data_IF_826639818890
#
_entry.id   IF_826639818890
#
_cell.length_a   1.000
_cell.length_b   1.000
_cell.length_c   1.000
_cell.angle_alpha   90.00
_cell.angle_beta   90.00
_cell.angle_gamma   90.00
#
_symmetry.space_group_name_H-M   'P 1'
#
loop_
_entity.id
_entity.type
_entity.pdbx_description
1 polymer ?
#
# COMPACT_ATOMS: atom_id res chain seq x y z
N UNK A 1 2.30 21.39 -20.63
CA UNK A 1 1.71 22.97 -19.20
C UNK A 1 1.71 21.89 -18.01
N UNK A 2 1.70 23.19 -17.10
CA UNK A 2 2.65 22.61 -15.57
C UNK A 2 1.10 21.50 -15.13
N UNK A 3 -0.01 21.71 -15.66
CA UNK A 3 -1.30 21.01 -14.96
C UNK A 3 -1.46 19.64 -15.26
N UNK A 4 -0.59 19.80 -16.98
CA UNK A 4 -0.64 18.11 -17.21
C UNK A 4 0.53 17.21 -16.58
N UNK A 5 1.64 17.61 -16.87
CA UNK A 5 2.78 17.27 -15.95
C UNK A 5 2.52 16.60 -14.52
N UNK A 6 1.55 17.66 -13.97
CA UNK A 6 1.45 17.37 -12.20
C UNK A 6 -0.04 16.34 -12.57
N UNK A 7 -0.86 16.15 -13.55
CA UNK A 7 -1.83 15.08 -13.42
C UNK A 7 -0.83 13.45 -14.03
N UNK A 8 -0.13 13.72 -14.93
CA UNK A 8 0.91 12.45 -15.10
C UNK A 8 1.45 12.24 -14.01
N UNK A 9 2.35 13.09 -12.79
CA UNK A 9 2.77 12.81 -11.99
C UNK A 9 2.13 11.94 -10.70
N UNK A 10 0.43 12.31 -10.56
CA UNK A 10 -0.88 11.49 -9.95
C UNK A 10 -0.94 10.11 -10.82
N UNK A 11 -1.08 9.92 -11.94
CA UNK A 11 -1.12 8.88 -12.68
C UNK A 11 0.06 7.92 -12.55
N UNK A 12 1.54 8.36 -12.53
CA UNK A 12 2.47 7.58 -12.42
C UNK A 12 2.84 6.92 -10.82
N UNK A 13 2.13 7.72 -10.01
CA UNK A 13 2.52 7.22 -8.52
C UNK A 13 0.95 6.31 -7.96
N UNK A 14 0.19 6.34 -8.66
CA UNK A 14 -1.02 5.39 -8.52
C UNK A 14 -1.02 4.39 -9.11
N UNK A 15 -0.05 4.44 -10.57
CA UNK A 15 0.33 2.79 -11.39
C UNK A 15 1.13 1.99 -10.58
N UNK A 16 1.95 3.21 -9.73
CA UNK A 16 3.21 2.05 -9.72
C UNK A 16 3.03 1.82 -8.21
N UNK A 17 2.23 2.05 -7.11
CA UNK A 17 1.50 1.70 -6.19
C UNK A 17 0.72 0.65 -6.59
N UNK A 18 -0.33 0.15 -7.53
CA UNK A 18 -1.16 -0.85 -8.02
C UNK A 18 -0.17 -1.53 -8.73
N UNK A 19 1.18 -1.55 -9.52
CA UNK A 19 1.66 -2.58 -10.19
C UNK A 19 3.02 -3.10 -8.94
N UNK A 20 3.09 -2.58 -7.67
CA UNK A 20 3.98 -3.07 -6.60
C UNK A 20 2.69 -3.86 -5.51
N UNK A 21 1.45 -3.52 -5.36
CA UNK A 21 0.79 -4.63 -4.81
C UNK A 21 0.40 -5.57 -6.28
N UNK A 22 0.04 -5.52 -7.04
CA UNK A 22 0.12 -6.77 -7.59
C UNK A 22 1.22 -7.56 -7.77
N UNK A 23 2.42 -6.81 -7.62
CA UNK A 23 3.40 -8.11 -7.57
C UNK A 23 3.57 -8.72 -6.32
N UNK A 24 3.59 -7.98 -5.03
CA UNK A 24 3.71 -8.77 -3.88
C UNK A 24 2.62 -9.53 -4.17
N UNK A 25 1.35 -9.83 -4.17
CA UNK A 25 0.29 -10.61 -4.84
C UNK A 25 0.34 -11.71 -5.47
N UNK A 26 1.31 -11.90 -6.54
CA UNK A 26 2.05 -12.54 -7.81
C UNK A 26 3.00 -13.54 -6.81
N UNK A 27 3.85 -12.68 -5.96
CA UNK A 27 4.71 -13.62 -5.35
C UNK A 27 4.36 -14.40 -4.33
N UNK A 28 2.93 -13.77 -3.97
CA UNK A 28 2.70 -14.49 -2.35
C UNK A 28 1.62 -16.00 -3.26
N UNK A 29 1.54 -16.16 -4.39
CA UNK A 29 0.37 -16.97 -4.67
C UNK A 29 1.02 -18.22 -4.96
N UNK A 30 0.59 -19.46 -4.49
CA UNK A 30 1.01 -20.83 -4.57
C UNK A 30 2.85 -21.24 -3.40
N UNK A 31 2.62 -20.02 -2.64
CA UNK A 31 3.81 -20.13 -1.82
C UNK A 31 3.35 -20.88 -0.49
N UNK A 32 4.49 -21.36 0.41
CA UNK A 32 3.90 -22.14 1.49
C UNK A 32 3.49 -21.97 3.07
N UNK A 33 4.09 -20.35 2.84
CA UNK A 33 3.86 -19.72 3.64
C UNK A 33 3.24 -17.83 3.39
N UNK A 34 2.71 -17.27 4.07
CA UNK A 34 2.46 -16.04 3.94
C UNK A 34 3.59 -14.88 4.03
N UNK A 35 4.76 -14.70 3.78
CA UNK A 35 6.00 -14.67 3.97
C UNK A 35 6.16 -13.31 2.96
N UNK A 36 5.15 -12.49 2.39
CA UNK A 36 5.63 -11.19 1.37
C UNK A 36 4.41 -10.29 2.19
N UNK A 37 4.76 -9.01 2.37
CA UNK A 37 4.18 -7.81 2.28
C UNK A 37 4.88 -6.89 1.59
N UNK A 38 3.36 -6.08 0.80
CA UNK A 38 3.83 -4.89 -0.02
C UNK A 38 3.36 -3.29 1.16
N UNK A 39 4.48 -3.11 1.20
CA UNK A 39 4.48 -1.23 2.02
C UNK A 39 4.59 -0.29 1.26
N UNK A 40 3.36 0.23 1.68
CA UNK A 40 3.43 1.78 0.87
C UNK A 40 3.35 2.90 2.20
N UNK A 41 4.60 3.55 2.17
CA UNK A 41 5.31 4.20 3.32
C UNK A 41 5.39 5.83 2.53
N UNK A 42 5.57 6.85 3.43
CA UNK A 42 6.17 8.12 3.53
C UNK A 42 7.21 8.30 4.30
N UNK A 43 8.51 8.77 3.76
CA UNK A 43 9.59 9.40 4.24
C UNK A 43 9.54 11.06 4.20
N UNK A 44 9.25 11.31 5.86
CA UNK A 44 9.30 12.78 5.77
C UNK A 44 10.30 13.42 5.72
N UNK A 45 11.57 12.53 5.41
CA UNK A 45 13.00 13.73 5.62
C UNK A 45 13.06 13.96 3.75
N UNK A 46 12.53 12.89 3.18
CA UNK A 46 13.16 13.32 1.19
C UNK A 46 11.83 14.02 1.00
N UNK A 47 10.94 13.72 2.13
CA UNK A 47 9.66 14.27 1.05
C UNK A 47 8.98 13.29 -0.10
N UNK A 48 9.02 12.53 0.37
CA UNK A 48 8.72 10.62 -0.93
C UNK A 48 7.96 9.89 -0.50
N UNK A 49 7.24 9.11 -1.25
CA UNK A 49 6.32 7.95 -1.00
C UNK A 49 6.89 6.99 -1.51
N UNK A 50 7.26 5.97 -0.86
CA UNK A 50 7.61 4.55 -1.18
C UNK A 50 7.19 3.85 -1.57
N UNK A 51 6.90 2.48 -2.19
CA UNK A 51 6.12 1.21 -2.59
C UNK A 51 7.01 0.09 -2.71
N UNK A 52 7.14 -0.13 -1.22
CA UNK A 52 8.39 -1.82 -1.37
C UNK A 52 7.78 -2.97 -0.80
N UNK A 53 8.31 -4.14 -1.27
CA UNK A 53 7.86 -5.48 -1.66
C UNK A 53 9.29 -6.14 0.10
N UNK A 54 8.31 -6.60 0.79
CA UNK A 54 9.03 -7.49 1.89
C UNK A 54 9.01 -8.85 1.79
N UNK A 55 9.75 -9.87 1.58
CA UNK A 55 9.86 -11.34 1.71
C UNK A 55 10.84 -12.01 3.00
N UNK A 56 9.95 -12.97 3.67
CA UNK A 56 11.07 -13.55 4.77
C UNK A 56 11.90 -14.68 3.98
N UNK A 57 12.78 -14.59 4.35
CA UNK A 57 14.31 -15.58 3.41
C UNK A 57 15.13 -15.90 4.32
N UNK A 58 14.65 -17.05 4.68
CA UNK A 58 15.94 -18.13 5.57
C UNK A 58 15.49 -17.28 7.29
N UNK A 59 13.83 -16.98 7.10
CA UNK A 59 13.83 -16.66 8.56
C UNK A 59 14.06 -15.13 8.92
N UNK A 60 14.39 -14.52 8.05
CA UNK A 60 14.79 -12.60 8.03
C UNK A 60 13.63 -12.02 7.59
N UNK A 61 13.38 -11.11 7.26
CA UNK A 61 12.40 -10.01 6.91
C UNK A 61 13.43 -9.21 5.99
N UNK A 62 13.31 -9.94 4.48
CA UNK A 62 14.19 -8.88 3.20
C UNK A 62 13.59 -8.22 2.68
N UNK A 63 14.06 -6.84 2.17
CA UNK A 63 12.83 -6.20 1.57
C UNK A 63 14.14 -6.30 0.08
N UNK A 64 12.74 -6.62 -0.62
CA UNK A 64 13.71 -7.46 -1.90
C UNK A 64 13.10 -6.16 -3.14
N UNK A 65 12.33 -5.13 -2.89
CA UNK A 65 12.12 -3.75 -3.54
C UNK A 65 11.63 -2.64 -2.88
N UNK A 66 12.11 -1.56 -3.46
CA UNK A 66 11.91 -0.22 -3.03
C UNK A 66 11.86 0.47 -4.07
N UNK A 67 10.61 1.34 -4.18
CA UNK A 67 10.15 2.33 -5.60
C UNK A 67 9.92 3.48 -4.40
N UNK A 68 10.87 4.62 -5.30
CA UNK A 68 10.22 5.96 -4.84
C UNK A 68 8.85 6.15 -6.28
N UNK A 69 7.68 6.45 -5.52
CA UNK A 69 6.32 5.72 -6.69
C UNK A 69 5.91 7.98 -6.37
N UNK A 70 6.46 8.50 -5.68
CA UNK A 70 5.95 10.12 -5.87
C UNK A 70 6.29 10.95 -4.75
N UNK A 71 6.29 12.15 -4.76
CA UNK A 71 7.45 13.40 -4.24
C UNK A 71 5.97 14.32 -3.59
N UNK A 72 6.35 14.75 -2.66
CA UNK A 72 5.63 16.23 -2.49
C UNK A 72 5.31 17.07 -3.98
N UNK A 73 4.08 17.59 -4.01
CA UNK A 73 2.84 17.88 -3.19
C UNK A 73 1.81 16.97 -3.64
N UNK A 74 2.28 15.52 -4.22
CA UNK A 74 1.46 14.80 -3.68
C UNK A 74 0.75 14.17 -2.75
N UNK A 75 -0.40 13.93 -2.20
CA UNK A 75 -0.10 13.03 -1.14
C UNK A 75 -1.49 11.73 -1.38
N UNK A 76 -1.06 10.79 -0.23
CA UNK A 76 -1.82 9.45 -0.82
C UNK A 76 -2.16 9.19 0.80
N UNK A 77 -4.06 8.68 0.40
CA UNK A 77 -4.73 8.99 1.91
C UNK A 77 -4.87 7.02 1.88
N UNK A 78 -5.22 6.83 3.27
CA UNK A 78 -5.93 5.33 3.05
C UNK A 78 -7.08 5.41 3.51
N UNK A 79 -8.51 4.04 3.21
CA UNK A 79 -9.47 4.33 3.41
C UNK A 79 -9.42 2.49 3.82
N UNK A 80 -10.12 2.46 4.84
CA UNK A 80 -10.47 1.01 5.71
C UNK A 80 -12.30 0.90 5.44
N UNK A 81 -12.65 -0.40 5.16
CA UNK A 81 -14.11 -0.96 5.09
C UNK A 81 -14.56 -0.57 6.43
N UNK A 82 -13.98 -0.96 7.46
CA UNK A 82 -14.38 -0.56 9.07
C UNK A 82 -14.55 1.00 9.58
N UNK A 83 -14.27 1.77 8.65
CA UNK A 83 -13.60 3.29 8.96
C UNK A 83 -13.59 4.05 7.75
N UNK A 84 -14.87 4.09 6.69
CA UNK A 84 -14.49 4.70 5.51
C UNK A 84 -15.01 5.80 5.42
N UNK A 85 -14.85 6.71 6.48
CA UNK A 85 -15.06 8.00 6.47
C UNK A 85 -13.95 8.89 6.81
N UNK A 86 -12.92 8.33 7.31
CA UNK A 86 -11.71 8.72 8.00
C UNK A 86 -10.64 8.68 6.99
N UNK A 87 -9.88 9.83 6.66
CA UNK A 87 -8.25 9.22 5.35
C UNK A 87 -7.38 9.28 6.62
N UNK A 88 -6.83 8.27 6.35
CA UNK A 88 -5.77 8.02 7.20
C UNK A 88 -4.14 8.43 6.59
N UNK A 89 -3.18 9.26 6.97
CA UNK A 89 -2.25 9.13 6.37
C UNK A 89 -1.15 8.33 6.68
N UNK A 90 -0.53 7.86 5.84
CA UNK A 90 0.72 7.00 6.14
C UNK A 90 1.08 6.73 7.05
N UNK A 91 1.68 8.14 7.86
CA UNK A 91 2.57 8.14 9.04
C UNK A 91 1.31 7.63 10.22
N UNK A 92 0.17 7.44 10.30
CA UNK A 92 -0.64 7.23 11.30
C UNK A 92 -0.77 5.75 11.49
N UNK A 93 0.06 5.09 10.34
CA UNK A 93 -0.34 3.70 9.88
C UNK A 93 0.84 2.54 10.20
N UNK A 94 0.69 1.25 10.96
CA UNK A 94 1.74 0.48 10.93
C UNK A 94 1.28 -1.12 10.84
N UNK A 95 2.11 -1.83 10.39
CA UNK A 95 1.73 -3.44 10.45
C UNK A 95 1.80 -4.03 11.64
N UNK A 96 0.74 -5.11 11.60
CA UNK A 96 0.58 -5.55 12.49
C UNK A 96 0.90 -7.50 12.84
N UNK A 97 1.38 -7.47 11.63
CA UNK A 97 1.98 -9.03 11.51
C UNK A 97 3.30 -9.64 12.17
N UNK A 98 3.42 -10.45 12.72
CA UNK A 98 4.87 -10.67 13.34
C UNK A 98 6.10 -10.77 12.42
N UNK A 99 5.90 -10.69 11.05
CA UNK A 99 7.06 -10.23 10.36
C UNK A 99 6.53 -9.19 9.33
N UNK A 100 6.15 -8.23 10.06
CA UNK A 100 6.01 -6.90 9.70
C UNK A 100 7.06 -6.21 9.48
N UNK A 101 7.74 -5.11 8.73
CA UNK A 101 8.38 -4.43 8.73
C UNK A 101 8.42 -3.34 9.73
N UNK A 102 9.30 -2.41 10.50
CA UNK A 102 8.75 -1.95 11.15
C UNK A 102 8.24 -0.40 10.59
N UNK A 103 8.55 -0.55 9.23
CA UNK A 103 7.98 0.86 8.58
C UNK A 103 6.93 0.90 8.58
N UNK A 104 6.65 2.63 8.99
CA UNK A 104 4.80 3.26 8.91
C UNK A 104 4.66 3.50 7.93
N UNK A 105 3.37 2.73 7.58
CA UNK A 105 2.65 2.86 6.35
C UNK A 105 1.50 1.84 5.97
N UNK A 106 1.14 1.84 4.97
CA UNK A 106 0.13 0.74 4.88
C UNK A 106 0.33 -0.52 4.18
N UNK A 107 0.51 -1.73 5.25
CA UNK A 107 0.95 -3.04 5.10
C UNK A 107 0.11 -4.10 4.66
N UNK A 108 -0.06 -4.63 3.62
CA UNK A 108 -1.00 -5.15 2.96
C UNK A 108 -0.09 -7.18 2.79
N UNK A 109 -1.11 -7.96 2.50
CA UNK A 109 -0.58 -9.03 2.65
C UNK A 109 -1.86 -9.63 1.94
N UNK A 110 -1.68 -11.05 0.81
CA UNK A 110 -2.23 -11.76 0.37
C UNK A 110 -2.30 -13.21 0.78
N UNK A 111 -3.44 -13.76 1.02
CA UNK A 111 -3.50 -14.95 0.75
C UNK A 111 -2.94 -15.80 -0.29
N UNK A 112 -2.14 -16.95 0.25
CA UNK A 112 -1.41 -17.65 -0.86
C UNK A 112 -2.43 -18.79 -1.68
N UNK A 113 -3.50 -19.31 -1.20
CA UNK A 113 -4.22 -19.67 -2.18
C UNK A 113 -5.23 -18.83 -2.95
N UNK A 114 -5.47 -18.13 -2.50
CA UNK A 114 -7.14 -17.32 -3.44
C UNK A 114 -6.61 -16.10 -3.37
N UNK A 115 -5.30 -15.55 -3.65
CA UNK A 115 -4.72 -13.78 -3.62
C UNK A 115 -5.52 -12.89 -3.23
N UNK A 116 -6.53 -13.13 -2.23
CA UNK A 116 -7.39 -12.49 -1.52
C UNK A 116 -6.54 -11.31 -0.29
N UNK A 117 -7.04 -10.37 -0.22
CA UNK A 117 -6.34 -9.66 0.88
C UNK A 117 -6.95 -9.93 2.10
N UNK A 118 -5.78 -9.88 2.97
CA UNK A 118 -5.65 -10.54 4.46
C UNK A 118 -6.32 -9.11 5.18
N UNK A 119 -7.27 -9.34 6.62
CA UNK A 119 -7.71 -8.53 7.38
C UNK A 119 -6.75 -7.79 8.19
N UNK A 120 -6.17 -7.23 8.87
CA UNK A 120 -5.93 -6.74 9.65
C UNK A 120 -4.34 -6.97 10.17
N UNK A 121 -3.78 -6.15 8.41
CA UNK A 121 -2.38 -6.13 8.41
C UNK A 121 -1.78 -4.61 8.55
N UNK A 122 -3.07 -4.38 9.09
CA UNK A 122 -2.58 -2.47 9.45
C UNK A 122 -3.11 -2.15 10.79
N UNK A 123 -2.90 -1.32 12.07
CA UNK A 123 -3.27 -0.54 13.12
C UNK A 123 -2.83 1.01 12.71
N UNK A 124 -3.88 1.37 13.65
CA UNK A 124 -3.37 3.09 13.47
C UNK A 124 -4.59 3.38 15.23
N UNK A 125 -3.08 4.14 15.66
CA UNK A 125 -3.75 4.16 17.27
C UNK A 125 -3.96 3.38 18.13
N UNK A 126 -2.64 1.87 17.72
CA UNK A 126 -3.17 1.04 18.87
C UNK A 126 -5.03 0.16 18.63
N UNK A 127 -5.49 0.36 16.98
CA UNK A 127 -6.49 -0.85 17.03
C UNK A 127 -6.37 -0.93 15.73
N UNK A 128 -6.88 -2.18 15.45
CA UNK A 128 -6.37 -3.12 13.99
C UNK A 128 -7.54 -2.51 13.38
N UNK A 129 -6.75 -2.20 11.96
CA UNK A 129 -8.14 -2.06 10.91
C UNK A 129 -8.02 -3.24 10.24
N UNK A 130 -9.54 -3.57 9.53
CA UNK A 130 -10.07 -4.37 8.96
C UNK A 130 -9.31 -4.60 7.30
N UNK A 131 -10.09 -4.20 6.64
CA UNK A 131 -9.09 -4.46 5.27
C UNK A 131 -9.37 -2.77 4.44
N UNK A 132 -8.36 -2.74 3.93
CA UNK A 132 -7.84 -1.62 2.89
C UNK A 132 -9.12 -1.64 1.49
N UNK A 133 -9.95 -0.62 2.02
CA UNK A 133 -11.22 -0.45 0.80
C UNK A 133 -10.31 0.57 -0.18
N UNK A 134 -9.87 1.80 -0.18
CA UNK A 134 -9.01 2.34 -1.03
C UNK A 134 -7.89 3.33 -0.41
N UNK A 135 -7.57 3.44 -1.96
CA UNK A 135 -6.04 4.16 -1.76
C UNK A 135 -6.32 5.21 -2.70
N UNK A 136 -6.04 6.94 -2.56
CA UNK A 136 -6.30 7.86 -2.77
C UNK A 136 -5.60 8.84 -3.63
N UNK A 137 -4.69 9.03 -4.25
CA UNK A 137 -3.67 9.66 -4.66
C UNK A 137 -4.08 11.12 -5.29
N UNK A 138 -3.33 11.74 -4.53
CA UNK A 138 -3.98 13.49 -5.41
C UNK A 138 -2.58 14.45 -5.09
N UNK A 139 -2.37 15.33 -5.49
CA UNK A 139 -2.17 16.87 -5.39
C UNK A 139 -3.29 18.16 -5.51
N UNK A 140 -3.97 17.77 -4.91
CA UNK A 140 -5.12 18.80 -4.38
C UNK A 140 -5.48 19.61 -5.70
N UNK A 141 -5.55 19.27 -7.49
CA UNK A 141 -5.85 19.43 -8.48
C UNK A 141 -6.76 18.11 -9.06
N UNK A 142 -5.60 16.88 -9.10
CA UNK A 142 -6.19 15.80 -9.82
C UNK A 142 -6.22 14.84 -8.78
N UNK A 143 -7.22 13.76 -8.96
CA UNK A 143 -6.98 12.87 -7.90
C UNK A 143 -7.35 11.79 -8.56
N UNK A 144 -6.75 10.22 -8.38
CA UNK A 144 -7.20 9.17 -8.84
C UNK A 144 -7.36 7.86 -7.32
N UNK A 145 -8.45 7.43 -7.59
CA UNK A 145 -9.01 6.43 -6.32
C UNK A 145 -8.30 4.89 -7.01
N UNK A 146 -7.70 4.30 -6.02
CA UNK A 146 -7.15 3.05 -5.81
C UNK A 146 -8.70 2.06 -4.70
N UNK A 147 -9.51 0.88 -5.99
CA UNK A 147 -10.54 0.83 -4.77
C UNK A 147 -9.91 -0.75 -4.84
N UNK A 148 -9.87 -1.62 -3.53
CA UNK A 148 -9.57 -2.87 -3.86
C UNK A 148 -10.35 -3.24 -3.28
N UNK A 149 -10.85 -4.74 -3.68
CA UNK A 149 -11.71 -6.05 -3.25
C UNK A 149 -10.85 -6.89 -2.43
N UNK A 150 -11.43 -6.96 -1.52
CA UNK A 150 -10.97 -7.55 -0.02
C UNK A 150 -10.71 -9.22 -0.36
N UNK A 151 -12.13 -9.89 -1.19
CA UNK A 151 -11.93 -11.05 -1.22
C UNK A 151 -11.34 -11.93 -2.53
N UNK A 152 -11.04 -10.90 -3.03
CA UNK A 152 -10.19 -11.64 -4.72
C UNK A 152 -9.34 -10.66 -5.00
N UNK A 153 -8.64 -9.66 -4.14
CA UNK A 153 -7.88 -9.07 -4.24
C UNK A 153 -7.19 -8.81 -5.32
N UNK A 154 -8.63 -8.42 -5.78
CA UNK A 154 -8.61 -7.11 -7.48
C UNK A 154 -8.38 -6.01 -6.92
N UNK A 155 -8.04 -5.03 -7.63
CA UNK A 155 -7.61 -3.54 -7.78
C UNK A 155 -7.88 -2.85 -9.04
N UNK A 156 -9.15 -2.27 -8.83
CA UNK A 156 -9.35 -0.89 -9.74
C UNK A 156 -9.23 0.33 -9.37
N UNK A 157 -9.03 1.01 -10.41
CA UNK A 157 -8.16 2.37 -10.89
C UNK A 157 -9.22 3.42 -11.29
N UNK A 158 -9.56 4.87 -10.59
CA UNK A 158 -10.21 5.60 -11.21
C UNK A 158 -9.59 6.88 -11.23
#
# INVERSE_FOLDING_TARGET
SVGTLTGRRVRKCADEIVSTIERARVLTLGREQNNVECVISYDSTDKEYHAMVYQVINGTLTQVSDRVVGRDPIQVQVYFDDDDTHAYSLTELKGTLPYASSTQGLHLVFNRASGAFEAGTCEAGGTKKNFCKRIVVSNGTRRIEITTVGRTGKIVTK
#
